data_IF_090913517234
#
_entry.id   IF_090913517234
#
_cell.length_a   1.000
_cell.length_b   1.000
_cell.length_c   1.000
_cell.angle_alpha   90.00
_cell.angle_beta   90.00
_cell.angle_gamma   90.00
#
_symmetry.space_group_name_H-M   'P 1'
#
loop_
_entity.id
_entity.type
_entity.pdbx_description
1 polymer ?
#
# COMPACT_ATOMS: atom_id res chain seq x y z
N UNK A 1 -19.87 -15.36 8.58
CA UNK A 1 -19.20 -14.72 8.62
C UNK A 1 -17.90 -14.85 9.41
N UNK A 2 -17.83 -15.62 10.56
CA UNK A 2 -16.34 -15.47 10.72
C UNK A 2 -15.34 -16.64 9.48
N UNK A 3 -15.72 -17.32 8.93
CA UNK A 3 -15.29 -18.13 8.00
C UNK A 3 -14.80 -17.43 6.59
N UNK A 4 -15.52 -16.33 6.07
CA UNK A 4 -15.17 -15.09 5.25
C UNK A 4 -14.36 -14.39 5.51
N UNK A 5 -14.58 -13.81 6.63
CA UNK A 5 -13.69 -12.79 7.53
C UNK A 5 -12.00 -13.71 7.25
N UNK A 6 -12.05 -14.46 7.92
CA UNK A 6 -10.63 -15.13 8.18
C UNK A 6 -10.27 -15.65 6.46
N UNK A 7 -11.10 -15.84 5.47
CA UNK A 7 -10.51 -15.92 4.43
C UNK A 7 -10.12 -15.12 3.71
N UNK A 8 -11.02 -13.45 3.69
CA UNK A 8 -10.72 -12.18 3.26
C UNK A 8 -8.92 -12.14 3.86
N UNK A 9 -8.78 -12.25 5.11
CA UNK A 9 -7.57 -11.61 6.07
C UNK A 9 -6.59 -12.53 4.99
N UNK A 10 -6.90 -14.16 4.60
CA UNK A 10 -5.78 -14.42 4.46
C UNK A 10 -5.36 -14.46 2.66
N UNK A 11 -6.35 -13.35 1.99
CA UNK A 11 -6.24 -13.38 0.76
C UNK A 11 -5.46 -12.07 0.80
N UNK A 12 -5.78 -10.85 1.81
CA UNK A 12 -5.24 -9.76 1.92
C UNK A 12 -3.70 -9.80 2.93
N UNK A 13 -3.11 -10.78 3.04
CA UNK A 13 -2.08 -11.16 3.69
C UNK A 13 -1.03 -11.53 2.90
N UNK A 14 -1.63 -13.05 1.65
CA UNK A 14 -1.13 -13.38 0.90
C UNK A 14 -0.76 -12.68 -0.20
N UNK A 15 -1.40 -11.46 -0.57
CA UNK A 15 -1.08 -9.99 -1.86
C UNK A 15 0.02 -9.64 -1.10
N UNK A 16 -0.11 -9.03 0.13
CA UNK A 16 1.63 -8.57 0.60
C UNK A 16 2.72 -9.21 0.61
N UNK A 17 2.59 -10.75 1.00
CA UNK A 17 3.76 -11.40 0.81
C UNK A 17 4.31 -11.68 -0.58
N UNK A 18 3.59 -11.85 -1.57
CA UNK A 18 4.30 -11.81 -2.89
C UNK A 18 5.29 -10.68 -3.37
N UNK A 19 4.62 -10.00 -3.00
CA UNK A 19 5.76 -8.15 -3.39
C UNK A 19 7.45 -8.89 -2.69
N UNK A 20 7.14 -9.17 -1.37
CA UNK A 20 8.72 -9.35 -1.14
C UNK A 20 9.39 -10.20 -1.91
N UNK A 21 8.37 -11.39 -2.53
CA UNK A 21 9.24 -12.55 -3.23
C UNK A 21 9.78 -12.06 -4.57
N UNK A 22 8.70 -11.29 -5.27
CA UNK A 22 9.52 -11.03 -7.11
C UNK A 22 10.34 -9.79 -7.16
N UNK A 23 10.83 -9.20 -5.99
CA UNK A 23 11.77 -7.99 -6.23
C UNK A 23 13.18 -8.38 -6.50
N UNK A 24 13.71 -8.63 -7.55
CA UNK A 24 14.85 -8.84 -7.54
C UNK A 24 16.15 -7.83 -7.00
N UNK A 25 17.12 -8.48 -6.50
CA UNK A 25 17.56 -7.44 -5.54
C UNK A 25 18.53 -6.25 -6.86
N UNK A 26 18.52 -4.85 -6.47
CA UNK A 26 18.87 -3.88 -7.27
C UNK A 26 20.44 -4.42 -7.35
N UNK A 27 20.51 -4.08 -8.57
CA UNK A 27 22.28 -3.91 -9.70
C UNK A 27 22.97 -3.56 -8.59
N UNK A 28 24.24 -4.08 -8.24
CA UNK A 28 25.05 -3.92 -7.03
C UNK A 28 25.61 -2.44 -7.76
N UNK A 29 25.74 -1.57 -6.77
CA UNK A 29 26.80 -0.48 -7.27
C UNK A 29 28.19 -0.62 -8.01
N UNK A 30 28.72 -0.59 -8.71
CA UNK A 30 30.10 -0.45 -9.47
C UNK A 30 30.92 0.14 -8.06
N UNK A 31 31.49 -0.84 -7.83
CA UNK A 31 33.05 -0.56 -6.73
C UNK A 31 33.34 0.74 -7.71
N UNK A 32 33.44 1.84 -5.98
CA UNK A 32 33.82 3.57 -6.00
C UNK A 32 35.17 3.37 -6.98
N UNK A 33 35.45 3.33 -8.29
CA UNK A 33 36.80 3.53 -8.61
C UNK A 33 36.82 4.67 -10.10
N UNK A 34 35.49 3.98 -11.05
CA UNK A 34 35.38 5.02 -12.20
C UNK A 34 34.48 6.33 -11.89
N UNK A 35 35.31 7.38 -11.46
CA UNK A 35 34.49 8.47 -11.71
C UNK A 35 34.07 9.11 -12.84
N UNK A 36 32.69 8.41 -12.91
CA UNK A 36 31.74 9.51 -13.99
C UNK A 36 30.78 9.89 -13.03
N UNK A 37 31.21 11.32 -12.97
CA UNK A 37 30.76 12.84 -12.60
C UNK A 37 29.05 12.56 -13.23
N UNK A 38 28.20 11.97 -12.65
CA UNK A 38 26.63 12.08 -13.26
C UNK A 38 26.27 11.76 -11.47
N UNK A 39 26.00 12.49 -10.56
CA UNK A 39 25.25 12.38 -9.66
C UNK A 39 24.13 12.85 -10.61
N UNK A 40 23.07 11.50 -10.80
CA UNK A 40 21.76 11.72 -11.20
C UNK A 40 20.89 13.40 -10.65
N UNK A 41 20.37 14.14 -11.14
CA UNK A 41 19.27 15.18 -10.50
C UNK A 41 18.30 14.79 -9.61
N UNK A 42 18.51 14.59 -8.52
CA UNK A 42 17.26 14.57 -7.79
C UNK A 42 16.31 14.21 -7.99
N UNK A 43 15.70 13.03 -8.04
CA UNK A 43 14.09 12.82 -8.44
C UNK A 43 12.87 13.84 -8.42
N UNK A 44 12.05 14.43 -9.57
CA UNK A 44 11.40 15.48 -9.19
C UNK A 44 10.16 14.73 -8.00
N UNK A 45 10.17 15.93 -7.22
CA UNK A 45 9.64 15.61 -6.09
C UNK A 45 7.76 15.19 -6.77
N UNK A 46 7.69 14.29 -6.56
CA UNK A 46 6.37 13.60 -7.41
C UNK A 46 4.89 14.45 -5.79
N UNK A 47 3.99 15.19 -6.56
CA UNK A 47 3.01 15.66 -5.85
C UNK A 47 2.39 15.07 -4.64
N UNK A 48 2.77 13.44 -4.77
CA UNK A 48 1.60 12.92 -3.94
C UNK A 48 2.41 12.47 -2.83
N UNK A 49 3.94 13.42 -2.25
CA UNK A 49 4.72 12.88 -1.00
C UNK A 49 3.91 13.60 -0.26
N UNK A 50 3.55 15.24 -0.76
CA UNK A 50 3.42 15.67 0.24
C UNK A 50 1.46 15.61 0.93
N UNK A 51 0.97 14.82 0.47
CA UNK A 51 -0.73 14.97 0.99
C UNK A 51 -0.62 13.13 1.44
N UNK A 52 0.57 12.17 0.68
CA UNK A 52 0.00 10.81 1.04
C UNK A 52 -0.64 10.10 2.64
N UNK A 53 -0.41 11.02 3.57
CA UNK A 53 -0.64 10.80 5.21
C UNK A 53 -2.23 10.91 4.67
N UNK A 54 -2.60 12.02 4.47
CA UNK A 54 -4.11 12.78 4.16
C UNK A 54 -4.87 11.84 3.62
N UNK A 55 -4.41 11.43 2.48
CA UNK A 55 -5.47 10.32 1.12
C UNK A 55 -5.35 9.32 2.01
N UNK A 56 -4.12 8.77 3.04
CA UNK A 56 -4.34 7.24 3.77
C UNK A 56 -5.57 7.13 4.44
N UNK A 57 -5.45 8.87 5.77
CA UNK A 57 -6.45 9.20 6.17
C UNK A 57 -8.06 9.42 5.90
N UNK A 58 -8.49 9.76 4.65
CA UNK A 58 -9.44 9.83 3.93
C UNK A 58 -9.64 8.26 3.71
N UNK A 59 -8.79 7.66 3.12
CA UNK A 59 -8.84 6.04 2.64
C UNK A 59 -9.89 5.08 4.27
N UNK A 60 -8.75 5.17 5.38
CA UNK A 60 -9.18 4.75 6.12
C UNK A 60 -10.91 5.21 6.73
N UNK A 61 -10.86 6.16 6.87
CA UNK A 61 -12.46 6.89 7.46
C UNK A 61 -13.28 6.37 6.06
N UNK A 62 -12.87 6.42 4.97
CA UNK A 62 -13.78 5.72 4.01
C UNK A 62 -14.40 4.19 4.18
N UNK A 63 -13.35 3.54 4.19
CA UNK A 63 -13.31 1.64 5.06
C UNK A 63 -14.32 2.16 5.78
N UNK A 64 -14.10 2.49 7.28
CA UNK A 64 -14.96 2.52 8.05
C UNK A 64 -16.23 2.53 8.01
N UNK A 65 -16.22 4.18 6.84
CA UNK A 65 -17.77 4.17 6.72
C UNK A 65 -18.78 3.35 5.73
N UNK A 66 -17.90 2.88 4.87
CA UNK A 66 -19.11 2.02 3.96
C UNK A 66 -19.33 0.55 5.20
N UNK A 67 -17.95 0.24 5.41
CA UNK A 67 -19.05 -1.07 6.56
C UNK A 67 -19.40 -0.26 7.59
N UNK A 68 -19.72 0.26 8.54
CA UNK A 68 -21.04 0.82 9.24
C UNK A 68 -22.30 1.33 8.39
N UNK A 69 -22.25 1.78 7.46
CA UNK A 69 -23.39 1.98 6.34
C UNK A 69 -23.89 0.86 6.03
N UNK A 70 -22.90 -0.59 5.49
CA UNK A 70 -23.47 -1.62 5.24
C UNK A 70 -24.34 -2.70 6.66
N UNK A 71 -23.68 -2.53 7.82
CA UNK A 71 -23.89 -3.09 8.71
C UNK A 71 -25.49 -2.23 9.74
N UNK A 72 -25.74 -0.99 9.18
CA UNK A 72 -26.80 -0.70 9.48
C UNK A 72 -27.81 -1.05 8.36
N UNK A 73 -27.90 -1.15 7.46
CA UNK A 73 -29.18 -1.38 6.60
C UNK A 73 -29.13 -3.01 6.52
N UNK A 74 -28.18 -3.63 7.25
CA UNK A 74 -28.35 -5.07 7.64
C UNK A 74 -29.55 -5.27 8.61
N UNK A 75 -29.96 -3.79 9.80
CA UNK A 75 -30.29 -4.04 11.17
C UNK A 75 -31.47 -3.51 10.77
N UNK A 76 -31.89 -2.73 9.79
CA UNK A 76 -33.01 -2.14 9.38
C UNK A 76 -34.41 -2.81 8.49
N UNK A 77 -33.52 -4.28 8.49
CA UNK A 77 -34.44 -5.23 7.48
C UNK A 77 -34.98 -6.23 8.60
N UNK A 78 -36.23 -6.15 9.74
CA UNK A 78 -36.85 -6.48 10.42
C UNK A 78 -37.56 -5.39 10.61
#
# INVERSE_FOLDING_TARGET
>A
MKIVQMVFFTLVLFMFCIFNVLAKDPPQPAAAGERTSTTPPPPPGLPVDENINTMMALALLFGIYIIYSFKLKQKTLM
#
